data_IF_627165174343
#
_entry.id   IF_627165174343
#
_cell.length_a   1.000
_cell.length_b   1.000
_cell.length_c   1.000
_cell.angle_alpha   90.00
_cell.angle_beta   90.00
_cell.angle_gamma   90.00
#
_symmetry.space_group_name_H-M   'P 1'
#
loop_
_entity.id
_entity.type
_entity.pdbx_description
1 polymer ?
#
# COMPACT_ATOMS: atom_id res chain seq x y z
N UNK A 1 8.01 9.13 13.46
CA UNK A 1 7.56 7.88 12.61
C UNK A 1 8.59 8.17 11.40
N UNK A 2 8.92 6.80 10.95
CA UNK A 2 10.46 6.70 9.70
C UNK A 2 8.98 7.17 8.28
N UNK A 3 9.45 8.12 7.40
CA UNK A 3 8.97 7.99 6.36
C UNK A 3 9.48 7.13 5.25
N UNK A 4 8.38 6.08 4.68
CA UNK A 4 8.54 5.16 3.82
C UNK A 4 7.68 5.11 2.39
N UNK A 5 8.72 4.53 1.44
CA UNK A 5 8.52 5.11 0.25
C UNK A 5 8.03 3.04 -0.16
N UNK A 6 7.25 3.41 -1.47
CA UNK A 6 6.87 1.64 -1.93
C UNK A 6 7.84 2.19 -3.06
N UNK A 7 9.18 1.73 -2.91
CA UNK A 7 10.05 1.24 -4.00
C UNK A 7 9.92 0.14 -4.91
N UNK A 8 9.73 -0.84 -4.85
CA UNK A 8 9.53 -1.96 -5.78
C UNK A 8 7.89 -3.00 -5.03
N UNK A 9 7.79 -3.50 -6.11
CA UNK A 9 7.25 -4.52 -6.18
C UNK A 9 7.60 -6.13 -6.48
N UNK A 10 7.67 -7.17 -5.88
CA UNK A 10 8.70 -8.04 -6.54
C UNK A 10 8.15 -9.68 -6.05
N UNK A 11 7.95 -10.41 -7.12
CA UNK A 11 7.58 -11.74 -7.24
C UNK A 11 8.62 -12.66 -7.39
N UNK A 12 8.58 -13.81 -6.48
CA UNK A 12 9.20 -14.63 -6.25
C UNK A 12 8.99 -15.88 -7.80
N UNK A 13 9.67 -16.09 -8.63
CA UNK A 13 9.34 -17.00 -9.32
C UNK A 13 9.30 -18.85 -8.89
N UNK A 14 9.74 -18.90 -7.53
CA UNK A 14 10.18 -20.04 -7.19
C UNK A 14 8.58 -20.57 -6.45
N UNK A 15 8.51 -19.99 -5.64
CA UNK A 15 6.96 -19.98 -5.07
C UNK A 15 5.67 -19.18 -4.85
N UNK A 16 5.83 -17.90 -5.95
CA UNK A 16 4.90 -17.19 -6.39
C UNK A 16 4.85 -16.20 -4.91
N UNK A 17 5.37 -16.37 -4.24
CA UNK A 17 5.28 -14.97 -3.13
C UNK A 17 5.59 -13.96 -4.22
N UNK A 18 5.07 -12.68 -3.27
CA UNK A 18 4.96 -11.22 -3.34
C UNK A 18 4.92 -10.43 -2.16
N UNK A 19 5.95 -9.67 -2.28
CA UNK A 19 6.71 -8.81 -1.57
C UNK A 19 6.76 -6.90 -1.72
N UNK A 20 6.03 -6.41 -1.00
CA UNK A 20 6.70 -4.93 -1.22
C UNK A 20 8.01 -4.14 -0.55
N UNK A 21 8.38 -3.95 -1.02
CA UNK A 21 9.78 -3.19 -0.52
C UNK A 21 9.56 -1.68 -0.44
N UNK A 22 9.19 -1.20 1.01
CA UNK A 22 9.38 0.07 1.41
C UNK A 22 10.74 0.47 1.77
N UNK A 23 10.99 1.61 1.19
CA UNK A 23 12.94 2.14 1.49
C UNK A 23 12.32 3.25 2.16
N UNK A 24 12.75 3.52 3.29
CA UNK A 24 13.61 4.65 3.74
C UNK A 24 13.65 5.66 3.40
N UNK A 25 13.16 6.98 3.43
CA UNK A 25 13.73 8.37 2.60
C UNK A 25 15.16 8.72 2.58
N UNK A 26 15.81 9.02 1.66
CA UNK A 26 16.80 9.25 1.87
C UNK A 26 18.26 7.90 2.54
N UNK A 27 17.67 6.83 2.90
CA UNK A 27 18.70 5.63 3.19
C UNK A 27 18.60 5.29 2.35
N UNK A 28 19.90 3.84 2.60
CA UNK A 28 19.51 2.39 2.08
C UNK A 28 18.89 1.63 2.98
N UNK A 29 17.68 1.46 3.87
CA UNK A 29 17.08 0.93 4.71
C UNK A 29 15.89 0.40 4.39
N UNK A 30 15.31 -0.88 4.17
CA UNK A 30 14.14 -1.89 3.31
C UNK A 30 13.69 -2.26 4.14
N UNK A 31 12.26 -2.53 4.04
CA UNK A 31 11.02 -2.90 5.17
C UNK A 31 10.74 -3.88 3.85
N UNK A 32 11.07 -4.87 4.28
CA UNK A 32 9.74 -6.21 3.19
C UNK A 32 8.51 -6.64 4.28
N UNK A 33 7.39 -6.47 3.06
CA UNK A 33 6.26 -6.90 3.34
C UNK A 33 5.44 -7.47 2.57
N UNK A 34 5.44 -9.32 3.11
CA UNK A 34 4.76 -10.42 2.21
C UNK A 34 3.27 -10.00 2.43
N UNK A 35 2.92 -9.89 0.77
CA UNK A 35 1.03 -9.69 0.62
C UNK A 35 0.46 -10.88 0.01
N UNK A 36 -0.53 -10.64 -0.31
CA UNK A 36 -0.81 -12.27 -1.16
C UNK A 36 -1.43 -11.23 -2.86
N UNK A 37 -1.77 -12.26 -3.44
CA UNK A 37 -1.71 -11.89 -5.07
C UNK A 37 -2.66 -10.77 -5.63
N UNK A 38 -3.83 -10.46 -4.73
CA UNK A 38 -5.10 -9.49 -4.88
C UNK A 38 -4.13 -8.18 -4.57
N UNK A 39 -3.48 -7.97 -3.48
CA UNK A 39 -3.29 -6.61 -2.97
C UNK A 39 -1.94 -6.08 -4.13
N UNK A 40 -0.91 -7.20 -4.60
CA UNK A 40 0.09 -6.66 -5.32
C UNK A 40 -0.23 -6.52 -6.72
N UNK A 41 -1.18 -7.29 -7.22
CA UNK A 41 -2.32 -6.82 -8.70
C UNK A 41 -2.88 -5.07 -8.33
N UNK A 42 -3.35 -4.75 -6.62
CA UNK A 42 -4.05 -3.76 -7.01
C UNK A 42 -2.87 -2.73 -7.06
N UNK A 43 -1.60 -2.94 -6.17
CA UNK A 43 -0.77 -1.94 -5.78
C UNK A 43 -0.09 -1.67 -7.22
N UNK A 44 0.06 -2.74 -8.44
CA UNK A 44 0.79 -2.79 -9.33
C UNK A 44 0.02 -1.93 -10.43
N UNK A 45 -1.10 -2.13 -10.82
CA UNK A 45 -2.10 -1.33 -11.23
C UNK A 45 -1.71 0.24 -10.77
N UNK A 46 -2.15 0.54 -9.31
CA UNK A 46 -1.91 1.58 -9.74
C UNK A 46 -0.86 2.83 -9.43
N UNK A 47 0.65 1.55 -9.33
CA UNK A 47 2.23 2.38 -9.96
C UNK A 47 2.45 2.41 -11.30
N UNK A 48 1.54 1.84 -11.83
CA UNK A 48 1.43 1.61 -13.46
C UNK A 48 0.80 3.42 -14.01
N UNK A 49 1.58 4.28 -14.64
CA UNK A 49 1.25 5.60 -14.87
C UNK A 49 0.28 5.60 -16.07
N UNK A 50 -0.68 5.90 -16.47
CA UNK A 50 -1.54 6.25 -17.71
C UNK A 50 -2.11 5.36 -17.32
N UNK A 51 -2.85 4.24 -16.35
CA UNK A 51 -3.98 3.34 -16.68
C UNK A 51 -5.51 3.60 -15.84
N UNK A 52 -5.94 3.87 -16.93
CA UNK A 52 -7.72 4.60 -16.55
C UNK A 52 -8.36 3.28 -16.51
N UNK A 53 -8.74 2.62 -15.68
CA UNK A 53 -9.87 1.79 -15.30
C UNK A 53 -10.78 2.14 -15.73
N UNK A 54 -11.64 1.79 -17.20
CA UNK A 54 -13.19 2.02 -16.85
C UNK A 54 -14.23 2.21 -15.75
N UNK A 55 -13.84 1.04 -14.26
CA UNK A 55 -14.71 0.37 -13.58
C UNK A 55 -13.49 0.79 -12.32
N UNK A 56 -14.75 1.43 -11.44
CA UNK A 56 -13.57 2.00 -9.94
C UNK A 56 -13.31 0.60 -9.66
N UNK A 57 -12.13 0.12 -9.09
CA UNK A 57 -11.80 -0.73 -8.14
C UNK A 57 -11.75 -0.26 -6.78
N UNK A 58 -12.37 -1.73 -6.11
CA UNK A 58 -11.93 -1.54 -4.62
C UNK A 58 -11.43 -0.13 -3.78
N UNK A 59 -10.49 -0.09 -4.14
CA UNK A 59 -9.18 0.82 -3.84
C UNK A 59 -10.06 2.55 -4.03
N UNK A 60 -10.60 2.75 -5.29
CA UNK A 60 -10.98 4.05 -5.95
C UNK A 60 -12.25 4.08 -5.24
N UNK A 61 -12.95 3.14 -4.88
CA UNK A 61 -14.24 2.73 -4.65
C UNK A 61 -13.97 3.34 -2.80
N UNK A 62 -13.14 3.18 -2.21
CA UNK A 62 -12.95 3.34 -0.62
C UNK A 62 -12.25 4.45 -0.52
N UNK A 63 -11.54 5.44 -1.31
CA UNK A 63 -10.75 6.35 -1.53
C UNK A 63 -12.21 7.15 -2.39
N UNK A 64 -13.03 7.08 -2.83
CA UNK A 64 -13.97 8.13 -3.19
C UNK A 64 -14.99 8.37 -1.69
N UNK A 65 -15.48 7.13 -1.12
CA UNK A 65 -16.05 6.89 0.33
C UNK A 65 -15.86 7.53 1.17
N UNK A 66 -14.24 7.49 1.45
CA UNK A 66 -13.82 8.44 2.40
C UNK A 66 -13.93 9.75 2.03
N UNK A 67 -13.79 10.85 0.70
CA UNK A 67 -13.58 11.22 0.26
C UNK A 67 -15.46 12.39 0.38
N UNK A 68 -16.32 11.17 -0.10
CA UNK A 68 -17.59 12.01 0.34
C UNK A 68 -18.17 12.35 1.38
N UNK A 69 -17.81 11.25 2.58
CA UNK A 69 -17.71 11.52 3.78
C UNK A 69 -17.33 12.59 4.77
N UNK A 70 -16.56 13.14 3.86
CA UNK A 70 -15.59 14.68 4.17
C UNK A 70 -14.21 14.53 4.96
N UNK A 71 -14.01 13.01 4.85
CA UNK A 71 -13.05 13.33 5.51
C UNK A 71 -11.38 12.67 3.92
N UNK A 72 -10.10 13.25 4.50
CA UNK A 72 -8.70 12.68 3.52
C UNK A 72 -8.21 11.87 4.10
N UNK A 73 -7.78 10.83 3.43
CA UNK A 73 -6.07 9.86 4.02
C UNK A 73 -5.12 11.13 4.46
N UNK A 74 -4.49 11.12 5.38
CA UNK A 74 -3.37 11.58 5.79
C UNK A 74 -2.26 11.06 5.51
N UNK A 75 -2.09 9.79 6.00
CA UNK A 75 -1.22 8.84 6.01
C UNK A 75 -1.70 7.42 6.41
N UNK A 76 -0.69 6.74 6.36
CA UNK A 76 -0.69 5.19 6.93
C UNK A 76 0.51 5.00 7.15
N UNK A 77 0.12 4.20 8.74
CA UNK A 77 1.41 3.78 9.79
C UNK A 77 1.13 2.33 10.06
N UNK A 78 2.51 1.54 9.56
CA UNK A 78 2.39 0.46 10.20
C UNK A 78 3.11 0.28 11.16
N UNK A 79 3.16 -0.12 12.55
CA UNK A 79 3.31 0.39 13.62
C UNK A 79 3.45 -0.87 14.60
N UNK A 80 2.71 -2.21 14.31
CA UNK A 80 2.80 -3.26 15.30
C UNK A 80 3.56 -4.67 13.96
N UNK A 81 3.90 -5.51 14.74
CA UNK A 81 4.46 -6.86 13.90
C UNK A 81 4.40 -8.15 15.34
N UNK A 82 3.01 -8.97 14.84
CA UNK A 82 2.75 -9.95 15.34
C UNK A 82 2.38 -11.28 14.78
N UNK A 83 2.99 -12.38 15.55
CA UNK A 83 2.79 -13.68 14.73
C UNK A 83 3.44 -13.52 12.95
N UNK A 84 4.31 -12.65 12.49
CA UNK A 84 4.38 -12.71 11.26
C UNK A 84 3.30 -11.89 10.41
N UNK A 85 2.63 -10.84 10.93
CA UNK A 85 2.02 -10.28 10.50
C UNK A 85 1.82 -8.65 11.33
N UNK A 86 1.78 -7.80 9.93
CA UNK A 86 2.37 -6.22 10.41
C UNK A 86 0.82 -5.33 10.24
N UNK A 87 0.33 -5.01 11.15
CA UNK A 87 -0.40 -4.39 11.67
C UNK A 87 -0.17 -2.89 11.20
N UNK A 88 -1.52 -1.98 10.93
CA UNK A 88 -1.38 -0.71 9.95
C UNK A 88 -2.55 0.01 10.43
N UNK A 89 -2.48 1.33 10.36
CA UNK A 89 -3.83 2.27 10.57
C UNK A 89 -3.37 3.07 9.39
N UNK A 90 -5.17 3.33 9.12
CA UNK A 90 -5.11 4.77 7.88
C UNK A 90 -5.68 5.93 8.47
N UNK A 91 -4.70 6.87 9.22
CA UNK A 91 -5.25 7.88 9.65
C UNK A 91 -5.99 9.08 8.74
N UNK A 92 -7.51 9.27 8.94
CA UNK A 92 -8.25 9.91 8.59
C UNK A 92 -8.52 11.48 9.01
N UNK A 93 -8.31 12.72 8.05
CA UNK A 93 -8.40 13.66 8.57
C UNK A 93 -10.02 13.85 8.42
N UNK A 94 -11.03 14.63 8.98
CA UNK A 94 -12.04 14.73 8.95
C UNK A 94 -11.84 17.04 9.03
N UNK A 95 -12.55 17.14 7.99
CA UNK A 95 -12.56 18.51 7.56
C UNK A 95 -13.81 19.43 8.58
#
# INVERSE_FOLDING_TARGET
>A
MIEMTIESIRVSLVNYQRVVMLKEKNTLRYLPIWIGSAEAQAIAIRLQEGIQVQRPMTHDLLSTTIEVLGAKVEHVIVNDLKNDTFYAKILLNIG
#
